data_IF_863055687114
#
_entry.id   IF_863055687114
#
_cell.length_a   1.000
_cell.length_b   1.000
_cell.length_c   1.000
_cell.angle_alpha   90.00
_cell.angle_beta   90.00
_cell.angle_gamma   90.00
#
_symmetry.space_group_name_H-M   'P 1'
#
loop_
_entity.id
_entity.type
_entity.pdbx_description
1 polymer ?
#
# COMPACT_ATOMS: atom_id res chain seq x y z
N UNK A 1 17.67 14.60 -33.76
CA UNK A 1 16.23 13.13 -34.74
C UNK A 1 15.06 12.60 -33.32
N UNK A 2 14.69 13.96 -32.34
CA UNK A 2 13.90 12.97 -31.07
C UNK A 2 12.93 12.25 -31.21
N UNK A 3 13.12 11.01 -30.60
CA UNK A 3 12.21 9.44 -30.43
C UNK A 3 12.05 9.85 -29.06
N UNK A 4 10.26 10.35 -29.06
CA UNK A 4 9.57 10.47 -27.65
C UNK A 4 9.41 9.17 -27.48
N UNK A 5 10.02 8.44 -26.96
CA UNK A 5 9.42 7.21 -25.87
C UNK A 5 7.39 7.28 -25.74
N UNK A 6 7.17 7.04 -26.16
CA UNK A 6 5.76 7.21 -25.69
C UNK A 6 5.82 5.62 -24.80
N UNK A 7 5.19 6.26 -23.21
CA UNK A 7 5.47 5.09 -22.35
C UNK A 7 3.42 4.45 -22.47
N UNK A 8 3.57 3.79 -22.91
CA UNK A 8 2.41 2.54 -23.32
C UNK A 8 1.73 2.13 -22.29
N UNK A 9 0.63 2.78 -21.83
CA UNK A 9 -0.27 2.40 -20.90
C UNK A 9 -1.22 1.62 -21.14
N UNK A 10 -0.56 0.52 -22.01
CA UNK A 10 -0.65 -0.85 -22.21
C UNK A 10 -1.18 -2.31 -21.58
N UNK A 11 -0.36 -2.40 -20.69
CA UNK A 11 -0.65 -3.50 -20.11
C UNK A 11 -1.48 -3.38 -18.75
N UNK A 12 -1.90 -2.58 -18.39
CA UNK A 12 -2.70 -2.20 -17.32
C UNK A 12 -3.92 -2.96 -17.32
N UNK A 13 -4.35 -2.32 -18.92
CA UNK A 13 -5.84 -3.27 -19.00
C UNK A 13 -5.88 -4.72 -19.63
N UNK A 14 -4.68 -5.18 -19.43
CA UNK A 14 -4.88 -6.67 -19.83
C UNK A 14 -5.08 -7.36 -18.39
N UNK A 15 -5.13 -6.83 -17.53
CA UNK A 15 -4.99 -7.54 -15.98
C UNK A 15 -6.10 -7.58 -15.48
N UNK A 16 -6.94 -6.40 -16.17
CA UNK A 16 -8.90 -6.75 -16.04
C UNK A 16 -9.66 -7.44 -16.51
N UNK A 17 -9.19 -8.13 -17.53
CA UNK A 17 -9.64 -8.68 -18.46
C UNK A 17 -9.63 -10.49 -17.96
N UNK A 18 -8.80 -10.95 -17.33
CA UNK A 18 -8.27 -11.62 -16.86
C UNK A 18 -9.69 -12.28 -15.56
N UNK A 19 -10.72 -11.25 -15.12
CA UNK A 19 -11.35 -12.14 -13.56
C UNK A 19 -12.91 -11.81 -14.29
N UNK A 20 -13.40 -11.54 -15.79
CA UNK A 20 -14.16 -12.23 -16.05
C UNK A 20 -14.56 -13.42 -16.30
N UNK A 21 -14.24 -14.34 -15.73
CA UNK A 21 -14.67 -15.71 -15.51
C UNK A 21 -16.67 -15.76 -15.73
N UNK A 22 -17.30 -16.03 -16.02
CA UNK A 22 -19.00 -16.30 -15.75
C UNK A 22 -18.98 -16.96 -14.62
N UNK A 23 -19.38 -15.73 -13.29
CA UNK A 23 -20.10 -16.20 -12.25
C UNK A 23 -21.57 -16.13 -12.63
N UNK A 24 -21.77 -17.47 -13.30
CA UNK A 24 -23.45 -17.45 -13.61
C UNK A 24 -23.52 -19.11 -12.55
N UNK A 25 -24.13 -18.43 -11.46
CA UNK A 25 -24.89 -19.86 -11.05
C UNK A 25 -25.11 -19.45 -9.82
N UNK A 26 -26.46 -19.00 -9.47
CA UNK A 26 -27.06 -18.73 -8.17
C UNK A 26 -27.71 -16.99 -7.98
N UNK A 27 -28.70 -16.43 -8.65
CA UNK A 27 -28.82 -15.28 -8.69
C UNK A 27 -29.39 -14.24 -7.24
N UNK A 28 -28.49 -14.30 -5.98
CA UNK A 28 -28.00 -13.28 -5.54
C UNK A 28 -27.35 -12.05 -5.95
N UNK A 29 -27.91 -10.94 -6.19
CA UNK A 29 -27.19 -9.92 -7.02
C UNK A 29 -25.81 -9.60 -6.31
N UNK A 30 -24.59 -9.29 -7.09
CA UNK A 30 -23.43 -9.17 -6.47
C UNK A 30 -23.06 -7.77 -5.11
N UNK A 31 -23.15 -8.19 -4.16
CA UNK A 31 -23.38 -7.05 -2.93
C UNK A 31 -21.71 -6.42 -2.94
N UNK A 32 -21.66 -4.84 -3.56
CA UNK A 32 -20.57 -4.76 -3.04
C UNK A 32 -20.42 -3.55 -2.36
N UNK A 33 -19.13 -3.11 -1.37
CA UNK A 33 -18.74 -1.96 -0.38
C UNK A 33 -17.37 -1.68 -1.08
N UNK A 34 -18.17 -0.17 -0.94
CA UNK A 34 -17.11 0.90 -0.82
C UNK A 34 -16.86 1.78 0.53
N UNK A 35 -15.20 1.78 0.59
CA UNK A 35 -15.10 1.89 2.44
C UNK A 35 -14.13 2.92 1.79
N UNK A 36 -14.54 4.35 1.59
CA UNK A 36 -13.31 5.74 1.84
C UNK A 36 -12.70 5.70 3.28
N UNK A 37 -11.10 5.93 3.80
CA UNK A 37 -10.96 5.44 4.86
C UNK A 37 -9.56 6.80 4.96
N UNK A 38 -9.65 7.32 6.19
CA UNK A 38 -7.80 7.91 6.54
C UNK A 38 -7.37 7.28 7.37
N UNK A 39 -6.38 7.23 7.53
CA UNK A 39 -5.64 6.95 8.47
C UNK A 39 -4.06 7.56 8.78
N UNK A 40 -3.56 7.24 10.35
CA UNK A 40 -2.33 7.81 10.57
C UNK A 40 -1.15 6.29 9.94
N UNK A 41 -0.30 6.41 8.91
CA UNK A 41 0.93 5.77 9.44
C UNK A 41 1.71 6.08 9.72
N UNK A 42 3.15 4.94 9.90
CA UNK A 42 4.01 4.74 10.76
C UNK A 42 4.91 3.81 10.43
N UNK A 43 6.12 4.41 10.92
CA UNK A 43 7.15 3.47 10.43
C UNK A 43 8.04 3.00 8.98
N UNK A 44 8.56 2.30 8.82
CA UNK A 44 9.36 2.03 7.61
C UNK A 44 10.72 2.88 7.42
N UNK A 45 12.04 2.24 7.82
CA UNK A 45 13.53 2.56 7.74
C UNK A 45 13.65 1.53 7.20
N UNK A 46 15.11 2.04 6.46
CA UNK A 46 15.66 1.83 5.58
C UNK A 46 17.15 1.57 6.27
N UNK A 47 17.87 0.38 6.31
CA UNK A 47 18.87 0.63 6.54
C UNK A 47 19.99 0.77 5.23
N UNK A 48 20.95 1.68 5.66
CA UNK A 48 21.76 2.20 4.69
C UNK A 48 23.16 2.13 5.12
N UNK A 49 23.77 1.20 4.30
CA UNK A 49 25.28 0.97 4.25
C UNK A 49 26.05 1.80 3.38
N UNK A 50 26.95 2.88 4.34
CA UNK A 50 27.54 3.72 3.16
C UNK A 50 28.61 3.21 3.14
N UNK A 51 29.56 3.88 2.19
CA UNK A 51 30.75 3.56 1.45
C UNK A 51 31.82 2.63 2.56
N UNK A 52 31.96 3.66 3.39
CA UNK A 52 33.01 3.31 4.63
C UNK A 52 32.42 1.87 5.26
N UNK A 53 31.35 1.47 5.39
CA UNK A 53 31.10 0.25 5.65
C UNK A 53 30.26 0.20 7.15
N UNK A 54 29.81 2.13 7.28
CA UNK A 54 28.87 2.40 8.50
C UNK A 54 27.63 2.03 8.37
N UNK A 55 26.97 0.95 8.84
CA UNK A 55 25.49 1.21 8.88
C UNK A 55 25.09 2.43 9.60
N UNK A 56 23.50 2.47 8.73
CA UNK A 56 22.84 3.70 9.66
C UNK A 56 21.17 3.80 8.61
N UNK A 57 20.34 3.39 9.76
CA UNK A 57 19.02 3.35 9.31
C UNK A 57 18.67 5.02 9.24
N UNK A 58 17.53 4.82 8.32
CA UNK A 58 16.72 5.89 7.79
C UNK A 58 15.57 5.87 8.18
N UNK A 59 14.93 6.57 8.78
CA UNK A 59 13.41 6.43 9.28
C UNK A 59 12.29 7.21 8.52
N UNK A 60 11.21 7.13 7.98
CA UNK A 60 10.02 7.32 7.43
C UNK A 60 9.48 8.64 8.46
N UNK A 61 8.99 9.35 8.21
CA UNK A 61 8.23 10.20 9.39
C UNK A 61 7.03 9.79 8.91
N UNK A 62 6.04 9.74 10.36
CA UNK A 62 4.71 9.11 10.25
C UNK A 62 3.89 10.03 9.96
N UNK A 63 2.98 9.92 9.28
CA UNK A 63 2.10 10.73 8.30
C UNK A 63 0.56 10.25 8.31
N UNK A 64 -0.20 11.31 7.55
CA UNK A 64 -1.50 11.00 7.29
C UNK A 64 -1.54 10.22 6.19
N UNK A 65 -1.93 8.91 5.93
CA UNK A 65 -2.73 8.35 5.04
C UNK A 65 -4.13 8.24 4.57
N UNK A 66 -4.56 8.11 3.45
CA UNK A 66 -5.86 7.93 2.87
C UNK A 66 -5.82 7.07 1.74
N UNK A 67 -7.07 6.22 1.82
CA UNK A 67 -6.84 4.69 0.90
C UNK A 67 -9.13 4.92 0.47
N UNK A 68 -9.01 3.28 -0.18
CA UNK A 68 -9.99 3.37 -0.19
C UNK A 68 -10.14 1.52 -0.53
N UNK A 69 -11.08 0.95 0.62
CA UNK A 69 -11.63 -0.49 0.36
C UNK A 69 -12.75 -1.05 -1.08
N UNK A 70 -12.86 -1.67 -1.73
CA UNK A 70 -13.45 -2.09 -2.39
C UNK A 70 -13.49 -3.54 -1.69
N UNK A 71 -14.94 -3.96 -1.82
CA UNK A 71 -15.60 -4.95 -1.17
C UNK A 71 -16.13 -5.60 -2.13
N UNK A 72 -15.88 -6.96 -2.25
CA UNK A 72 -17.22 -7.97 -3.38
C UNK A 72 -17.20 -9.07 -2.10
N UNK A 73 -18.59 -9.09 -1.46
CA UNK A 73 -19.00 -9.81 -1.03
C UNK A 73 -18.89 -11.38 -1.48
N UNK A 74 -18.48 -12.31 -0.72
CA UNK A 74 -18.21 -13.37 -0.81
C UNK A 74 -19.95 -14.40 -0.37
N UNK A 75 -19.97 -13.98 1.04
CA UNK A 75 -21.38 -14.47 1.59
C UNK A 75 -21.06 -13.46 3.12
N UNK A 76 -22.32 -13.63 3.54
CA UNK A 76 -22.20 -12.48 5.07
C UNK A 76 -21.50 -12.16 5.99
N UNK A 77 -20.37 -13.11 6.07
CA UNK A 77 -19.24 -13.15 6.77
C UNK A 77 -18.20 -13.10 6.19
N UNK A 78 -17.53 -12.91 4.78
CA UNK A 78 -16.58 -12.40 4.07
C UNK A 78 -16.92 -11.95 2.98
N UNK A 79 -15.92 -11.01 2.33
CA UNK A 79 -15.64 -10.52 1.21
C UNK A 79 -14.16 -10.22 0.40
N UNK A 80 -14.04 -10.60 -0.81
CA UNK A 80 -12.71 -10.14 -1.18
C UNK A 80 -12.40 -8.61 -1.51
N UNK A 81 -11.49 -7.72 -1.03
CA UNK A 81 -11.03 -6.71 -0.74
C UNK A 81 -10.01 -6.59 -1.53
N UNK A 82 -10.31 -4.93 -2.55
CA UNK A 82 -9.19 -4.65 -3.50
C UNK A 82 -8.89 -3.33 -2.83
N UNK A 83 -7.41 -3.02 -1.95
CA UNK A 83 -7.08 -2.01 -1.24
C UNK A 83 -6.31 -1.32 -2.10
N UNK A 84 -6.41 0.31 -2.07
CA UNK A 84 -5.81 0.86 -2.43
C UNK A 84 -5.81 2.24 -0.69
N UNK A 85 -4.50 2.40 -0.78
CA UNK A 85 -3.74 3.32 -0.11
C UNK A 85 -2.61 4.14 -0.05
N UNK A 86 -2.70 5.42 0.31
CA UNK A 86 -1.70 6.35 -0.22
C UNK A 86 -1.32 7.35 0.97
N UNK A 87 0.55 7.59 1.14
CA UNK A 87 0.78 8.61 1.66
C UNK A 87 1.70 9.29 1.34
N UNK A 88 2.12 10.34 2.03
CA UNK A 88 3.15 11.14 1.17
C UNK A 88 3.56 11.43 2.63
N UNK A 89 5.31 11.32 2.79
CA UNK A 89 5.94 10.93 3.93
C UNK A 89 7.04 11.72 3.49
N UNK A 90 8.14 12.32 4.18
CA UNK A 90 9.35 12.72 4.51
C UNK A 90 10.47 11.72 5.05
N UNK A 91 11.88 11.45 4.74
CA UNK A 91 12.90 11.18 5.46
C UNK A 91 14.19 12.29 5.22
N UNK A 92 15.06 12.30 6.22
CA UNK A 92 16.13 13.20 6.17
C UNK A 92 17.24 12.51 5.46
N UNK A 93 17.65 12.53 4.58
CA UNK A 93 18.91 12.50 3.56
C UNK A 93 20.49 12.74 4.44
N UNK A 94 21.10 11.14 4.57
CA UNK A 94 22.46 11.43 5.13
C UNK A 94 23.32 12.07 4.20
N UNK A 95 23.04 12.73 2.69
CA UNK A 95 23.49 13.65 2.41
C UNK A 95 23.07 15.46 2.58
N UNK A 96 24.18 15.91 3.41
CA UNK A 96 23.74 17.59 3.85
C UNK A 96 23.21 18.15 2.91
N UNK A 97 23.72 17.76 1.64
CA UNK A 97 23.33 18.80 0.35
C UNK A 97 21.63 18.37 -0.43
N UNK A 98 21.18 16.96 0.17
CA UNK A 98 19.60 17.14 -0.36
C UNK A 98 18.70 17.25 0.63
N UNK A 99 19.12 17.10 1.74
CA UNK A 99 18.33 18.06 3.15
C UNK A 99 17.27 16.72 2.76
N UNK A 100 15.91 17.04 3.50
CA UNK A 100 14.79 16.69 3.29
C UNK A 100 14.07 16.03 2.18
N UNK A 101 13.70 14.53 1.92
CA UNK A 101 13.61 14.30 0.83
C UNK A 101 11.49 13.71 0.90
N UNK A 102 11.00 13.98 0.43
CA UNK A 102 9.40 13.53 0.09
C UNK A 102 9.17 12.53 -0.97
N UNK A 103 8.78 11.68 -0.31
CA UNK A 103 8.26 10.30 -0.61
C UNK A 103 6.87 9.88 -0.52
N UNK A 104 6.21 9.42 -1.77
CA UNK A 104 5.04 9.08 -1.91
C UNK A 104 5.21 7.46 -1.73
N UNK A 105 4.51 6.67 -0.71
CA UNK A 105 4.31 5.49 -0.73
C UNK A 105 2.82 4.75 -0.77
N UNK A 106 2.76 4.07 -1.77
CA UNK A 106 1.46 3.42 -2.60
C UNK A 106 1.28 2.10 -2.48
N UNK A 107 -0.13 1.55 -1.73
CA UNK A 107 -0.22 0.24 -1.66
C UNK A 107 -1.68 -0.01 -2.47
N UNK A 108 -1.44 -1.36 -3.64
CA UNK A 108 -2.44 -2.17 -4.40
C UNK A 108 -2.20 -3.10 -3.81
N UNK A 109 -3.26 -3.85 -2.96
CA UNK A 109 -3.70 -4.90 -2.56
C UNK A 109 -4.99 -5.77 -3.19
N UNK A 110 -4.77 -6.99 -3.06
CA UNK A 110 -5.94 -7.93 -3.48
C UNK A 110 -5.73 -8.84 -2.26
N UNK A 111 -7.02 -9.16 -1.80
CA UNK A 111 -7.11 -10.53 -0.29
C UNK A 111 -8.23 -10.74 -0.01
N UNK A 112 -8.67 -10.70 1.31
CA UNK A 112 -10.02 -10.47 2.05
C UNK A 112 -10.27 -10.54 2.99
N UNK A 113 -11.33 -10.35 3.67
CA UNK A 113 -11.77 -9.71 4.85
C UNK A 113 -12.46 -10.47 5.74
N UNK A 114 -12.88 -11.26 7.02
CA UNK A 114 -13.68 -12.17 7.19
C UNK A 114 -14.07 -11.32 8.76
N UNK A 115 -15.33 -11.62 8.92
CA UNK A 115 -15.99 -11.06 9.91
C UNK A 115 -16.43 -11.87 10.88
N UNK A 116 -16.44 -11.51 12.24
CA UNK A 116 -16.73 -12.38 13.06
C UNK A 116 -17.54 -12.10 14.15
N UNK A 117 -19.04 -11.94 13.70
CA UNK A 117 -20.35 -12.05 13.95
C UNK A 117 -20.55 -11.82 15.76
N UNK A 118 -20.85 -11.02 16.84
CA UNK A 118 -20.94 -11.20 18.36
C UNK A 118 -22.19 -11.39 18.36
N UNK A 119 -22.38 -12.04 19.12
CA UNK A 119 -24.39 -11.86 19.77
C UNK A 119 -24.59 -10.40 20.21
N UNK A 120 -23.91 -9.68 20.29
CA UNK A 120 -24.16 -7.90 20.27
C UNK A 120 -24.18 -7.58 18.75
N UNK A 121 -25.56 -6.73 18.16
CA UNK A 121 -25.41 -5.78 16.83
C UNK A 121 -24.58 -5.01 16.97
N UNK A 122 -24.01 -4.29 18.06
CA UNK A 122 -23.29 -3.35 17.77
C UNK A 122 -22.21 -3.02 16.80
N UNK A 123 -21.21 -3.93 17.69
CA UNK A 123 -19.97 -3.83 16.38
C UNK A 123 -19.49 -5.38 16.05
N UNK A 124 -18.76 -5.38 14.98
CA UNK A 124 -18.50 -6.45 14.72
C UNK A 124 -16.59 -6.62 14.28
N UNK A 125 -16.26 -7.32 14.95
CA UNK A 125 -14.81 -7.63 14.64
C UNK A 125 -14.46 -8.28 13.49
N UNK A 126 -13.17 -8.11 12.93
CA UNK A 126 -13.04 -8.27 11.42
C UNK A 126 -11.33 -8.64 11.48
N UNK A 127 -10.95 -9.47 10.21
CA UNK A 127 -9.66 -9.34 10.00
C UNK A 127 -9.14 -10.09 8.84
N UNK A 128 -8.60 -9.03 8.03
CA UNK A 128 -8.21 -8.66 6.77
C UNK A 128 -6.91 -9.35 6.57
N UNK A 129 -6.24 -10.02 5.08
CA UNK A 129 -5.63 -10.31 4.53
C UNK A 129 -5.11 -9.97 3.31
N UNK A 130 -4.15 -9.25 2.89
CA UNK A 130 -3.80 -8.82 1.53
C UNK A 130 -2.99 -9.29 1.03
N UNK A 131 -2.61 -9.28 -0.50
CA UNK A 131 -1.10 -9.59 -1.21
C UNK A 131 -0.91 -8.18 -2.11
N UNK A 132 0.00 -7.80 -2.54
CA UNK A 132 0.00 -6.96 -4.12
C UNK A 132 1.39 -6.04 -4.27
N UNK A 133 1.03 -4.86 -3.89
CA UNK A 133 2.56 -4.13 -4.73
C UNK A 133 2.58 -2.72 -3.45
N UNK A 134 3.85 -2.51 -3.68
CA UNK A 134 4.09 -1.05 -3.09
C UNK A 134 4.83 -0.36 -4.03
N UNK A 135 4.04 0.90 -4.11
CA UNK A 135 5.47 1.73 -5.34
C UNK A 135 5.27 2.99 -4.20
N UNK A 136 6.75 3.08 -4.34
CA UNK A 136 7.70 4.51 -3.69
C UNK A 136 7.82 5.37 -4.79
N UNK A 137 7.77 6.43 -5.10
CA UNK A 137 7.86 8.06 -5.74
C UNK A 137 8.20 8.88 -5.01
N UNK A 138 9.80 9.40 -5.05
CA UNK A 138 9.82 10.31 -4.55
C UNK A 138 9.31 11.73 -5.04
N UNK A 139 9.30 12.46 -4.47
CA UNK A 139 8.97 13.88 -5.19
C UNK A 139 10.04 14.81 -6.14
N UNK A 140 11.13 14.07 -6.35
CA UNK A 140 12.40 15.15 -7.20
C UNK A 140 12.55 13.85 -8.62
N UNK A 141 11.63 15.09 -9.19
CA UNK A 141 11.63 14.01 -10.41
C UNK A 141 13.08 13.57 -11.23
N UNK A 142 14.12 13.40 -10.30
CA UNK A 142 15.93 13.07 -11.03
C UNK A 142 15.59 11.49 -10.45
N UNK A 143 15.07 11.05 -9.50
CA UNK A 143 14.77 9.64 -9.17
C UNK A 143 13.50 8.68 -9.79
N UNK A 144 13.80 7.29 -10.34
CA UNK A 144 12.75 6.61 -10.29
C UNK A 144 11.75 5.90 -9.60
N UNK A 145 10.64 5.42 -10.08
CA UNK A 145 9.86 4.92 -9.19
C UNK A 145 9.65 3.51 -8.75
N UNK A 146 9.81 2.94 -7.76
CA UNK A 146 10.00 1.89 -7.53
C UNK A 146 8.96 0.91 -6.96
N UNK A 147 8.47 -0.29 -7.78
CA UNK A 147 7.35 -1.02 -7.28
C UNK A 147 7.98 -2.17 -6.58
N UNK A 148 7.89 -3.07 -5.44
CA UNK A 148 8.10 -3.79 -4.89
C UNK A 148 6.90 -5.12 -4.52
N UNK A 149 6.71 -6.06 -4.20
CA UNK A 149 6.00 -6.76 -3.49
C UNK A 149 5.61 -6.88 -2.29
N UNK A 150 4.69 -6.74 -1.59
CA UNK A 150 3.95 -6.67 -0.53
C UNK A 150 2.97 -7.34 0.32
N UNK A 151 3.05 -7.31 1.13
CA UNK A 151 1.37 -8.13 1.66
C UNK A 151 1.06 -7.60 3.01
N UNK A 152 -0.04 -7.41 3.36
CA UNK A 152 -0.66 -6.85 4.60
C UNK A 152 -1.35 -7.77 5.67
N UNK A 153 -1.44 -7.30 6.54
CA UNK A 153 -2.50 -7.94 7.77
C UNK A 153 -3.51 -6.98 8.70
N UNK A 154 -4.67 -6.54 8.79
CA UNK A 154 -5.27 -5.71 9.43
C UNK A 154 -6.41 -6.65 10.39
N UNK A 155 -6.95 -5.86 10.95
CA UNK A 155 -8.31 -6.14 12.13
C UNK A 155 -8.62 -4.71 12.97
N UNK A 156 -10.11 -5.14 13.07
CA UNK A 156 -10.76 -3.98 13.64
C UNK A 156 -11.90 -4.28 14.09
N UNK A 157 -12.82 -3.22 14.18
CA UNK A 157 -14.65 -3.14 14.20
C UNK A 157 -15.08 -3.04 13.18
N UNK A 158 -16.24 -3.33 12.84
CA UNK A 158 -17.29 -2.35 11.88
C UNK A 158 -18.39 -2.01 13.04
N UNK A 159 -19.09 -0.73 13.32
CA UNK A 159 -20.10 -0.83 14.04
C UNK A 159 -20.80 -0.45 12.83
N UNK A 160 -21.92 -1.17 12.52
CA UNK A 160 -23.14 -0.99 11.60
C UNK A 160 -24.22 0.46 12.42
N UNK A 161 -24.20 1.48 11.45
CA UNK A 161 -25.42 2.65 11.95
C UNK A 161 -26.36 2.47 11.12
N UNK A 162 -27.03 1.36 10.16
CA UNK A 162 -28.25 0.86 9.47
C UNK A 162 -27.54 -0.01 8.81
N UNK A 163 -28.61 -0.63 7.98
CA UNK A 163 -28.19 -1.82 6.60
C UNK A 163 -26.96 -1.19 5.81
N UNK A 164 -26.95 -0.02 5.46
CA UNK A 164 -26.75 0.87 4.21
C UNK A 164 -24.93 1.20 4.38
N UNK A 165 -24.87 1.52 5.95
CA UNK A 165 -23.48 2.47 6.51
C UNK A 165 -23.31 1.85 7.77
N UNK A 166 -21.83 1.88 7.94
CA UNK A 166 -21.19 1.22 8.72
C UNK A 166 -19.99 2.35 8.59
N UNK A 167 -19.33 2.33 10.37
CA UNK A 167 -17.79 2.67 10.54
C UNK A 167 -16.58 2.05 11.09
N UNK A 168 -15.78 1.55 10.14
CA UNK A 168 -15.01 0.91 10.47
C UNK A 168 -13.42 1.84 11.21
N UNK A 169 -13.12 0.85 12.30
CA UNK A 169 -12.18 1.29 13.21
C UNK A 169 -11.34 -0.19 13.07
N UNK A 170 -10.07 0.52 12.68
CA UNK A 170 -8.93 -0.62 12.51
C UNK A 170 -7.16 -0.71 12.77
N UNK A 171 -6.50 -1.24 12.30
CA UNK A 171 -5.44 -1.25 11.74
C UNK A 171 -4.99 -2.63 11.35
N UNK A 172 -3.96 -1.65 10.47
CA UNK A 172 -3.22 -2.57 9.49
C UNK A 172 -1.69 -2.81 9.49
N UNK A 173 -0.85 -3.65 9.61
CA UNK A 173 0.59 -3.79 9.33
C UNK A 173 1.04 -3.87 7.63
N UNK A 174 2.08 -3.32 6.89
CA UNK A 174 2.02 -3.95 5.53
C UNK A 174 3.70 -3.75 5.76
N UNK A 175 4.06 -5.36 5.15
CA UNK A 175 5.66 -5.82 5.03
C UNK A 175 5.56 -5.81 3.53
N UNK A 176 6.50 -4.89 3.29
CA UNK A 176 6.91 -4.85 1.52
C UNK A 176 8.47 -5.31 1.19
N UNK A 177 9.01 -6.91 0.66
CA UNK A 177 9.86 -7.31 0.43
C UNK A 177 10.77 -6.39 -0.64
N UNK A 178 11.83 -6.04 0.01
CA UNK A 178 13.08 -5.41 -0.86
C UNK A 178 14.18 -6.78 -1.75
N UNK A 179 14.90 -6.60 -2.54
CA UNK A 179 15.66 -7.48 -3.36
C UNK A 179 16.94 -6.90 -1.38
N UNK A 180 17.53 -7.77 -1.47
CA UNK A 180 18.90 -7.50 -0.81
C UNK A 180 19.97 -7.34 -1.54
N UNK A 181 20.40 -6.32 -1.66
CA UNK A 181 21.59 -5.14 -2.89
C UNK A 181 20.53 -4.46 -3.73
N UNK A 182 19.55 -4.17 -3.67
CA UNK A 182 18.52 -3.00 -4.25
C UNK A 182 19.47 -1.76 -4.32
N UNK A 183 19.99 -1.44 -4.91
CA UNK A 183 20.21 0.34 -4.97
C UNK A 183 18.85 0.72 -5.50
N UNK A 184 18.16 1.39 -4.68
CA UNK A 184 16.86 2.27 -4.29
C UNK A 184 17.21 4.09 -5.03
N UNK A 185 16.06 4.14 -6.26
CA UNK A 185 16.16 5.32 -6.64
C UNK A 185 17.65 5.99 -7.02
N UNK A 186 17.64 5.10 -8.37
CA UNK A 186 18.96 5.17 -9.06
C UNK A 186 18.37 6.44 -9.92
N UNK A 187 19.40 7.60 -10.52
CA UNK A 187 19.45 8.13 -11.26
C UNK A 187 19.95 7.46 -12.39
N UNK A 188 18.79 7.75 -13.42
CA UNK A 188 19.12 7.10 -15.04
C UNK A 188 19.56 7.71 -16.19
N UNK A 189 20.57 9.24 -15.63
CA UNK A 189 21.01 9.72 -16.86
C UNK A 189 22.38 9.84 -16.61
N UNK A 190 23.14 9.52 -18.14
CA UNK A 190 24.45 9.57 -18.58
C UNK A 190 25.48 10.64 -17.86
N UNK A 191 26.04 8.86 -17.24
CA UNK A 191 27.43 8.50 -16.92
C UNK A 191 27.95 8.61 -15.54
N UNK A 192 27.52 8.88 -14.69
CA UNK A 192 27.05 7.87 -13.10
C UNK A 192 26.29 7.87 -12.51
N UNK A 193 25.79 6.76 -12.01
CA UNK A 193 25.23 5.91 -11.94
C UNK A 193 24.94 6.30 -10.02
N UNK A 194 24.38 6.68 -9.57
CA UNK A 194 24.46 7.65 -8.64
C UNK A 194 23.01 6.87 -7.66
N UNK A 195 22.32 6.31 -6.74
CA UNK A 195 21.77 6.12 -6.02
C UNK A 195 21.85 6.62 -5.15
N UNK A 196 20.61 6.85 -4.97
CA UNK A 196 20.16 7.64 -3.25
C UNK A 196 20.11 7.00 -2.07
N UNK A 197 19.44 5.90 -2.24
CA UNK A 197 19.96 4.26 -0.86
C UNK A 197 20.46 3.26 -1.64
N UNK A 198 21.35 2.68 -0.88
CA UNK A 198 21.72 1.13 -0.87
C UNK A 198 20.91 0.88 0.40
N UNK A 199 19.99 0.03 0.27
CA UNK A 199 19.34 -0.86 1.31
C UNK A 199 20.15 -2.27 1.51
N UNK A 200 20.32 -2.27 2.64
CA UNK A 200 21.15 -3.46 3.02
C UNK A 200 19.66 -4.48 3.75
N UNK A 201 18.55 -3.87 4.34
CA UNK A 201 17.65 -4.77 4.63
C UNK A 201 16.76 -5.51 3.25
N UNK A 202 16.35 -6.67 4.01
CA UNK A 202 15.24 -7.60 3.01
C UNK A 202 13.79 -6.91 3.11
N UNK A 203 13.23 -6.01 3.66
CA UNK A 203 12.21 -5.80 4.47
C UNK A 203 11.81 -4.58 4.76
N UNK A 204 10.77 -3.98 4.43
CA UNK A 204 10.08 -2.15 4.96
C UNK A 204 8.64 -2.75 5.50
N UNK A 205 8.64 -2.07 6.74
CA UNK A 205 7.41 -2.40 7.63
C UNK A 205 6.55 -1.07 8.19
N UNK A 206 5.64 -0.91 7.86
CA UNK A 206 4.40 0.03 8.59
C UNK A 206 3.49 -0.29 9.21
N UNK A 207 2.57 0.50 9.75
CA UNK A 207 1.80 0.23 10.84
C UNK A 207 0.79 1.52 10.61
N UNK A 208 -0.67 1.26 10.42
CA UNK A 208 -1.35 2.25 10.09
C UNK A 208 -2.44 2.00 10.97
N UNK A 209 -3.28 2.98 11.90
CA UNK A 209 -4.34 3.12 12.11
C UNK A 209 -5.09 3.74 11.04
N UNK A 210 -6.57 3.35 10.82
CA UNK A 210 -7.71 3.52 10.12
C UNK A 210 -9.00 4.03 10.65
N UNK A 211 -9.85 4.84 9.94
CA UNK A 211 -11.07 4.97 10.20
C UNK A 211 -11.41 5.34 9.18
N UNK A 212 -12.53 4.63 8.46
CA UNK A 212 -13.22 4.07 7.25
C UNK A 212 -14.78 4.00 7.36
N UNK A 213 -15.31 4.38 6.35
CA UNK A 213 -16.89 5.11 6.26
C UNK A 213 -16.92 3.59 5.49
N UNK A 214 -17.81 2.23 5.19
CA UNK A 214 -18.33 1.67 4.44
C UNK A 214 -19.54 2.12 3.86
N UNK A 215 -20.38 2.08 2.90
CA UNK A 215 -21.65 1.85 1.98
C UNK A 215 -21.71 0.94 1.21
#
# INVERSE_FOLDING_TARGET
>A
MNLSTRLSWVPLLAIAALFAAPLAAQADSPRFEFTPFVGGRMGGGFDVTAADSTSSSVDLDAGVSFGLDLGLYRDDRSFYELLYSTQTTSFDSTDPLLGSVDLRVDYLQFGGTAFFPQDSDHFMPYLSLTIGATLMEPDSGAYDSEARFSGSIGGGFRIPFNDNVSLNLGVRGYLTLLDSDSSLFCVSDSGEAGCLLRASGSTFFQAEGLLGLSV
#
